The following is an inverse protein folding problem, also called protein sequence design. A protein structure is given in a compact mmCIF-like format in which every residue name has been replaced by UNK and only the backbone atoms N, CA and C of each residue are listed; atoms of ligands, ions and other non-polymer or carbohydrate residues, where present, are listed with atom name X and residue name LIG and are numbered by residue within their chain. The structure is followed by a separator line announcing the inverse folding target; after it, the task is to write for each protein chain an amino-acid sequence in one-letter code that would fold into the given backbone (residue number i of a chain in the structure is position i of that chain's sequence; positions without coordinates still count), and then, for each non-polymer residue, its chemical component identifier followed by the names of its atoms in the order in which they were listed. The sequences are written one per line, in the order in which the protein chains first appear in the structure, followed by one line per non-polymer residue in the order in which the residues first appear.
data_IF_952390842034
#
_entry.id   IF_952390842034
#
_cell.length_a   1.000
_cell.length_b   1.000
_cell.length_c   1.000
_cell.angle_alpha   90.00
_cell.angle_beta   90.00
_cell.angle_gamma   90.00
#
_symmetry.space_group_name_H-M   'P 1'
#
loop_
_entity.id
_entity.type
_entity.pdbx_description
1 polymer ?
#
# COMPACT_ATOMS: atom_id res chain seq x y z
N UNK A 1 1.69 -3.87 8.49
CA UNK A 1 0.53 -4.18 7.67
C UNK A 1 -0.14 -4.24 6.98
N UNK A 2 -0.46 -5.62 5.83
CA UNK A 2 -0.54 -5.99 4.99
C UNK A 2 -1.53 -7.50 5.10
N UNK A 3 -2.38 -7.33 3.99
CA UNK A 3 -3.26 -8.46 3.57
C UNK A 3 -3.24 -8.72 2.19
N UNK A 4 -4.33 -10.43 1.96
CA UNK A 4 -4.54 -10.27 1.02
C UNK A 4 -5.89 -9.85 -0.04
N UNK A 5 -6.24 -8.82 -0.35
CA UNK A 5 -6.88 -8.51 -1.25
C UNK A 5 -8.19 -9.34 -1.13
N UNK A 6 -7.76 -10.54 -2.14
CA UNK A 6 -8.23 -11.72 -2.71
C UNK A 6 -9.20 -12.49 -2.22
N UNK A 7 -8.55 -12.98 -0.43
CA UNK A 7 -9.51 -13.33 0.39
C UNK A 7 -10.75 -12.35 0.59
N UNK A 8 -10.93 -11.56 0.37
CA UNK A 8 -12.01 -10.25 0.48
C UNK A 8 -12.86 -10.41 -0.22
N UNK A 9 -12.26 -11.20 -1.71
CA UNK A 9 -13.47 -11.08 -2.80
C UNK A 9 -13.15 -9.65 -3.69
N UNK A 10 -11.90 -8.91 -3.28
CA UNK A 10 -11.99 -7.34 -3.91
C UNK A 10 -10.94 -8.17 -5.06
N UNK A 11 -11.63 -7.45 -6.51
CA UNK A 11 -10.93 -7.86 -7.37
C UNK A 11 -10.09 -6.54 -8.16
N UNK A 12 -8.78 -6.73 -8.96
CA UNK A 12 -8.25 -5.61 -8.70
C UNK A 12 -8.31 -4.52 -9.90
N UNK A 13 -8.46 -3.16 -9.68
CA UNK A 13 -7.85 -2.64 -11.19
C UNK A 13 -7.19 -1.42 -11.01
N UNK A 14 -7.16 -1.24 -12.55
CA UNK A 14 -5.99 0.37 -12.20
C UNK A 14 -6.60 1.13 -11.02
N UNK A 15 -7.40 0.99 -10.79
CA UNK A 15 -7.80 2.47 -9.70
C UNK A 15 -7.29 2.29 -8.07
N UNK A 16 -6.75 0.88 -8.00
CA UNK A 16 -5.40 1.00 -6.93
C UNK A 16 -4.44 0.90 -7.47
N UNK A 17 -3.62 0.82 -8.26
CA UNK A 17 -2.29 2.11 -8.39
C UNK A 17 -2.62 3.34 -8.15
N UNK A 18 -3.64 3.81 -8.40
CA UNK A 18 -4.05 5.34 -8.33
C UNK A 18 -4.56 5.95 -6.67
N UNK A 19 -5.28 5.24 -6.53
CA UNK A 19 -5.52 4.93 -4.59
C UNK A 19 -4.01 4.57 -3.76
N UNK A 20 -3.13 3.53 -4.46
CA UNK A 20 -1.83 3.24 -3.66
C UNK A 20 -1.09 4.75 -3.73
N UNK A 21 -1.03 5.34 -4.82
CA UNK A 21 -0.21 6.84 -5.53
C UNK A 21 -0.64 7.93 -4.36
N UNK A 22 -2.01 8.21 -4.36
CA UNK A 22 -2.72 9.24 -3.71
C UNK A 22 -2.42 8.67 -2.01
N UNK A 23 -2.80 7.27 -1.50
CA UNK A 23 -2.36 6.91 -0.04
C UNK A 23 -1.13 7.48 0.05
N UNK A 24 -0.34 6.92 -0.57
CA UNK A 24 1.23 7.44 -0.30
C UNK A 24 1.56 8.60 0.16
N UNK A 25 1.30 9.59 -0.99
CA UNK A 25 2.49 11.05 -1.69
C UNK A 25 0.86 12.02 -0.59
N UNK A 26 0.17 11.56 -0.26
CA UNK A 26 -0.96 12.47 0.19
C UNK A 26 -1.06 12.49 1.52
N UNK A 27 -2.18 11.35 1.92
CA UNK A 27 -2.49 11.11 2.78
C UNK A 27 -1.30 10.55 3.77
N UNK A 28 -0.90 9.41 3.90
CA UNK A 28 0.68 8.83 4.59
C UNK A 28 2.10 9.69 4.77
N UNK A 29 1.97 10.68 3.51
CA UNK A 29 3.09 11.55 3.71
C UNK A 29 2.56 12.71 4.35
N UNK A 30 1.29 13.27 4.86
CA UNK A 30 0.92 14.08 5.82
C UNK A 30 1.07 13.60 7.61
N UNK A 31 0.15 12.69 7.47
CA UNK A 31 0.36 11.80 8.66
C UNK A 31 1.07 11.05 9.30
N UNK A 32 1.59 10.69 8.93
CA UNK A 32 2.47 9.34 8.98
C UNK A 32 4.46 10.38 9.22
N UNK A 33 4.66 10.56 8.01
CA UNK A 33 5.84 11.29 7.46
C UNK A 33 6.28 12.17 8.42
N UNK A 34 5.46 13.25 7.85
CA UNK A 34 5.26 14.89 8.68
C UNK A 34 4.84 15.43 9.98
N UNK A 35 3.89 14.76 10.19
CA UNK A 35 3.11 14.86 11.55
C UNK A 35 3.45 13.68 12.17
N UNK A 36 3.98 12.85 12.10
CA UNK A 36 4.64 11.29 12.25
C UNK A 36 5.60 10.92 13.34
N UNK A 37 6.57 12.15 12.05
CA UNK A 37 8.21 11.81 12.35
C UNK A 37 8.51 10.48 11.76
N UNK A 38 8.01 9.67 10.56
CA UNK A 38 8.57 8.60 10.09
C UNK A 38 9.79 9.15 8.73
N UNK A 39 10.78 8.50 8.78
CA UNK A 39 11.46 8.88 7.32
C UNK A 39 10.57 8.37 6.18
N UNK A 40 9.93 7.10 5.92
CA UNK A 40 8.77 6.76 5.17
C UNK A 40 7.75 6.28 5.58
N UNK A 41 6.74 6.45 4.90
CA UNK A 41 5.55 5.69 4.68
C UNK A 41 4.72 5.34 3.32
N UNK A 42 4.08 4.40 3.22
CA UNK A 42 3.33 4.14 1.94
C UNK A 42 2.09 3.09 2.23
N UNK A 43 1.17 3.26 0.81
CA UNK A 43 0.16 2.03 0.74
C UNK A 43 0.99 1.42 -0.71
N UNK A 44 0.75 0.34 -0.74
CA UNK A 44 0.85 -0.71 -2.05
C UNK A 44 0.23 -1.94 -2.32
N UNK A 45 0.19 -2.03 -3.56
CA UNK A 45 -0.62 -2.99 -3.83
C UNK A 45 -0.12 -4.05 -5.11
N UNK A 46 -0.73 -5.15 -5.04
CA UNK A 46 -0.34 -5.70 -6.33
C UNK A 46 -1.59 -6.24 -7.13
N UNK A 47 -1.57 -6.83 -8.42
CA UNK A 47 -1.99 -7.69 -9.15
C UNK A 47 -2.25 -9.12 -8.51
N UNK A 48 -1.56 -9.65 -7.33
CA UNK A 48 -1.29 -10.86 -7.55
C UNK A 48 -1.77 -10.88 -6.14
N UNK A 49 -2.56 -9.70 -5.28
CA UNK A 49 -3.33 -9.69 -4.20
C UNK A 49 -2.67 -9.20 -3.39
N UNK A 50 -1.94 -8.95 -3.30
CA UNK A 50 -1.11 -8.52 -1.67
C UNK A 50 -1.04 -6.97 -1.82
N UNK A 51 -1.79 -6.24 -0.52
CA UNK A 51 -1.95 -5.11 0.00
C UNK A 51 -0.88 -4.90 1.09
N UNK A 52 -0.51 -3.47 1.51
CA UNK A 52 0.53 -3.56 2.12
C UNK A 52 0.63 -1.74 2.63
N UNK A 53 0.61 -1.64 4.08
CA UNK A 53 0.77 -0.23 4.46
C UNK A 53 1.94 -0.81 4.90
N UNK A 54 3.11 0.68 4.95
CA UNK A 54 4.65 0.25 5.34
C UNK A 54 4.55 1.66 6.13
N UNK A 55 5.58 1.88 6.97
CA UNK A 55 6.18 2.70 7.33
C UNK A 55 8.03 2.48 8.05
N UNK A 56 9.06 3.48 8.00
CA UNK A 56 10.37 3.12 7.68
C UNK A 56 10.94 4.25 8.67
N UNK A 57 11.93 3.74 9.84
CA UNK A 57 12.76 4.29 10.86
C UNK A 57 11.02 5.43 11.38
N UNK A 58 9.96 4.93 12.34
CA UNK A 58 8.73 5.67 12.51
C UNK A 58 9.01 5.25 14.01
N UNK A 59 9.18 6.21 14.47
CA UNK A 59 9.17 6.82 16.14
C UNK A 59 7.54 6.33 17.12
N UNK A 60 6.46 6.46 16.19
CA UNK A 60 5.25 6.56 16.84
C UNK A 60 4.60 4.88 15.74
N UNK A 61 4.80 3.86 16.74
CA UNK A 61 3.75 2.30 16.33
C UNK A 61 2.16 2.45 16.34
N UNK A 62 2.17 2.82 17.46
CA UNK A 62 0.38 3.28 17.67
C UNK A 62 -0.27 3.91 17.18
N UNK A 63 0.46 5.51 16.74
CA UNK A 63 0.18 6.52 16.29
C UNK A 63 -0.41 5.62 14.61
N UNK A 64 0.74 4.99 14.09
CA UNK A 64 1.28 4.96 12.69
C UNK A 64 0.00 3.85 12.15
N UNK A 65 0.02 2.82 13.37
CA UNK A 65 -1.22 1.69 13.09
C UNK A 65 -2.35 2.35 12.90
N UNK A 66 -3.01 3.36 13.71
CA UNK A 66 -3.20 4.30 13.88
C UNK A 66 -4.26 4.90 12.45
N UNK A 67 -3.14 5.05 11.68
CA UNK A 67 -3.37 6.20 10.32
C UNK A 67 -4.07 5.14 9.47
N UNK A 68 -3.09 4.01 9.42
CA UNK A 68 -3.20 2.69 8.35
C UNK A 68 -4.80 2.28 8.48
N UNK A 69 -5.33 2.50 9.52
CA UNK A 69 -6.69 1.97 9.92
C UNK A 69 -7.66 3.09 9.09
N UNK A 70 -7.16 4.37 9.16
CA UNK A 70 -7.92 5.56 8.70
C UNK A 70 -7.80 5.94 7.60
N UNK A 71 -7.17 4.75 6.93
CA UNK A 71 -6.65 5.54 5.33
C UNK A 71 -7.94 5.29 4.21
N UNK A 72 -8.53 4.42 4.47
CA UNK A 72 -9.26 3.98 3.77
C UNK A 72 -11.32 5.26 3.99
N UNK A 73 -11.48 5.67 5.27
CA UNK A 73 -12.20 6.38 5.40
C UNK A 73 -11.74 7.92 5.11
N UNK A 74 -10.62 8.16 5.21
CA UNK A 74 -10.24 9.43 4.50
C UNK A 74 -10.27 9.34 2.87
N UNK A 75 -9.70 8.32 2.59
CA UNK A 75 -9.80 8.40 0.82
C UNK A 75 -11.62 8.31 0.33
N UNK A 76 -12.25 8.06 1.03
CA UNK A 76 -14.00 8.03 0.80
C UNK A 76 -14.65 9.49 1.20
N UNK A 77 -13.99 9.92 2.16
CA UNK A 77 -14.58 11.00 2.86
C UNK A 77 -13.80 12.68 2.78
N UNK A 78 -12.72 12.47 2.76
CA UNK A 78 -11.79 13.67 2.93
C UNK A 78 -10.76 13.99 1.55
N UNK A 79 -10.57 12.67 0.70
CA UNK A 79 -10.15 13.29 -0.59
C UNK A 79 -10.53 14.10 -1.60
N UNK A 80 -10.41 15.29 -2.05
CA UNK A 80 -10.88 16.18 -2.51
C UNK A 80 -10.04 16.90 -3.55
N UNK A 81 -9.37 16.21 -4.29
CA UNK A 81 -8.34 16.90 -5.36
C UNK A 81 -8.93 17.58 -6.50
N UNK A 82 -8.40 18.79 -6.66
CA UNK A 82 -8.10 19.66 -7.71
C UNK A 82 -8.39 18.73 -9.59
N UNK A 83 -8.56 19.47 -10.45
CA UNK A 83 -8.44 18.56 -11.29
C UNK A 83 -7.10 18.25 -11.76
N UNK A 84 -5.95 19.23 -12.02
CA UNK A 84 -4.64 19.03 -12.16
C UNK A 84 -4.28 18.57 -10.77
N UNK A 85 -4.23 18.40 -9.97
CA UNK A 85 -4.17 17.07 -8.89
C UNK A 85 -4.50 15.83 -9.46
N UNK A 86 -5.81 15.87 -9.58
CA UNK A 86 -6.16 14.43 -10.39
C UNK A 86 -5.18 13.74 -11.30
N UNK A 87 -5.08 14.93 -12.41
CA UNK A 87 -4.21 14.36 -13.54
C UNK A 87 -3.14 14.31 -13.14
N UNK A 88 -2.53 14.34 -12.20
CA UNK A 88 -1.11 14.58 -11.68
C UNK A 88 -1.01 13.20 -11.27
N UNK A 89 -1.92 12.81 -10.83
CA UNK A 89 -1.82 11.34 -9.85
C UNK A 89 -1.71 10.10 -11.00
N UNK A 90 -3.07 10.37 -12.23
CA UNK A 90 -3.06 9.63 -12.82
C UNK A 90 -1.93 9.69 -13.68
N UNK A 91 -1.12 10.88 -14.41
CA UNK A 91 0.28 10.62 -14.56
C UNK A 91 1.27 9.90 -13.91
N UNK A 92 1.45 10.13 -12.63
CA UNK A 92 2.45 9.63 -11.78
C UNK A 92 2.26 8.22 -11.87
N UNK A 93 1.02 7.27 -11.53
CA UNK A 93 0.60 5.61 -12.17
C UNK A 93 1.13 5.42 -12.92
N UNK A 94 0.61 6.07 -13.96
CA UNK A 94 0.92 5.54 -15.48
C UNK A 94 2.49 5.76 -15.88
N UNK A 95 3.31 6.82 -15.18
CA UNK A 95 4.80 6.70 -15.38
C UNK A 95 4.97 5.68 -14.73
N UNK A 96 4.81 5.36 -13.38
CA UNK A 96 5.26 3.84 -12.74
C UNK A 96 5.17 2.32 -13.44
N UNK A 97 4.13 2.63 -14.39
CA UNK A 97 3.92 1.10 -15.32
C UNK A 97 5.26 1.12 -16.24
N UNK A 98 5.21 2.48 -16.44
CA UNK A 98 6.13 2.23 -17.71
C UNK A 98 7.48 2.61 -17.13
N UNK A 99 8.23 2.58 -16.18
CA UNK A 99 9.10 3.45 -15.08
C UNK A 99 10.02 1.87 -15.94
N UNK A 100 11.70 3.07 -16.61
CA UNK A 100 12.44 2.39 -17.33
C UNK A 100 13.12 1.03 -16.02
N UNK A 101 13.26 0.00 -16.76
CA UNK A 101 14.37 -1.21 -16.62
C UNK A 101 14.98 -1.67 -16.91
N UNK A 102 16.37 -2.26 -16.40
CA UNK A 102 17.30 -2.89 -16.45
C UNK A 102 16.89 -4.29 -17.46
N UNK A 103 17.45 -4.86 -18.03
CA UNK A 103 17.41 -5.67 -19.02
C UNK A 103 17.02 -7.12 -17.68
N UNK A 104 17.97 -7.14 -17.20
CA UNK A 104 17.58 -8.72 -16.14
C UNK A 104 16.43 -8.07 -15.34
N UNK A 105 15.60 -6.87 -15.00
CA UNK A 105 14.28 -6.77 -14.23
C UNK A 105 13.54 -6.77 -15.47
N UNK A 106 13.60 -6.62 -16.56
CA UNK A 106 12.23 -6.50 -17.91
C UNK A 106 12.38 -8.27 -17.92
N UNK A 107 13.27 -9.09 -17.84
CA UNK A 107 13.29 -10.47 -17.54
C UNK A 107 12.38 -10.85 -16.90
N UNK A 108 12.77 -10.40 -15.49
CA UNK A 108 12.05 -11.22 -14.44
C UNK A 108 10.74 -10.55 -14.33
N UNK A 109 10.38 -9.46 -14.62
CA UNK A 109 8.64 -8.71 -15.25
C UNK A 109 7.79 -9.69 -16.38
N UNK A 110 9.13 -10.79 -17.57
CA UNK A 110 8.29 -11.18 -18.72
C UNK A 110 8.01 -12.46 -17.91
N UNK A 111 9.15 -13.13 -17.05
CA UNK A 111 8.78 -14.38 -16.51
C UNK A 111 7.66 -14.36 -15.55
N UNK A 112 7.55 -13.35 -14.71
CA UNK A 112 6.43 -13.01 -13.64
C UNK A 112 4.75 -12.97 -14.31
N UNK A 113 5.19 -12.26 -15.51
CA UNK A 113 3.95 -12.03 -16.08
C UNK A 113 3.42 -13.02 -17.13
N UNK A 114 4.45 -14.23 -17.06
CA UNK A 114 4.06 -15.36 -18.16
C UNK A 114 3.39 -15.83 -17.43
N UNK A 115 3.99 -16.37 -16.26
CA UNK A 115 3.57 -17.76 -15.00
C UNK A 115 2.49 -17.10 -14.28
N UNK A 116 2.26 -15.37 -14.51
CA UNK A 116 0.60 -15.38 -13.69
C UNK A 116 -0.26 -15.07 -14.67
N UNK A 117 -0.43 -15.96 -15.78
CA UNK A 117 -0.87 -15.04 -17.13
C UNK A 117 -1.44 -13.82 -17.48
N UNK A 118 -0.74 -13.35 -16.72
CA UNK A 118 -0.49 -11.78 -17.14
C UNK A 118 0.17 -11.24 -18.40
N UNK A 119 -1.04 -10.96 -19.56
CA UNK A 119 -0.69 -10.50 -20.80
C UNK A 119 -0.43 -8.99 -21.29
N UNK A 120 -0.20 -8.78 -22.28
CA UNK A 120 -0.14 -7.16 -22.79
C UNK A 120 -1.62 -6.62 -22.75
N UNK A 121 -2.26 -7.52 -23.06
CA UNK A 121 -3.94 -7.00 -23.37
C UNK A 121 -4.07 -6.66 -21.86
N UNK A 122 -3.98 -7.43 -20.76
CA UNK A 122 -4.35 -7.04 -19.74
C UNK A 122 -3.38 -6.23 -18.71
N UNK A 123 -2.31 -5.88 -19.25
CA UNK A 123 -1.78 -4.81 -19.10
C UNK A 123 -1.94 -3.46 -19.30
N UNK A 124 -2.08 -3.63 -20.44
CA UNK A 124 -3.15 -2.45 -21.08
C UNK A 124 -4.62 -1.91 -20.84
N UNK A 125 -5.45 -3.11 -20.60
CA UNK A 125 -6.67 -2.40 -19.95
C UNK A 125 -6.64 -2.07 -18.49
N UNK A 126 -5.49 -2.35 -17.72
CA UNK A 126 -5.08 -1.51 -16.37
C UNK A 126 -4.54 -0.49 -16.75
N UNK A 127 -3.68 0.09 -17.57
CA UNK A 127 -3.52 1.36 -17.64
C UNK A 127 -4.48 2.17 -18.64
N UNK A 128 -5.54 1.93 -19.40
CA UNK A 128 -6.65 2.56 -19.52
C UNK A 128 -7.67 2.78 -18.44
N UNK A 129 -8.15 1.90 -17.28
CA UNK A 129 -8.18 1.90 -16.58
C UNK A 129 -7.73 2.92 -15.25
N UNK A 130 -6.68 3.39 -15.29
CA UNK A 130 -6.00 4.31 -14.76
C UNK A 130 -5.97 5.76 -15.55
N UNK A 131 -6.33 5.70 -16.74
CA UNK A 131 -6.03 7.01 -17.67
C UNK A 131 -7.69 7.35 -17.59
N UNK A 132 -8.28 6.25 -17.28
CA UNK A 132 -10.39 7.18 -17.25
C UNK A 132 -10.53 6.99 -15.60
N UNK A 133 -9.72 6.66 -14.62
CA UNK A 133 -10.19 6.66 -13.41
C UNK A 133 -10.69 7.93 -12.86
N UNK A 134 -11.74 8.07 -11.97
CA UNK A 134 -12.50 9.33 -11.72
C UNK A 134 -12.27 9.28 -10.29
N UNK A 135 -12.70 10.72 -9.86
CA UNK A 135 -12.17 10.76 -8.15
C UNK A 135 -13.21 9.85 -7.50
N UNK A 136 -14.51 9.62 -7.94
CA UNK A 136 -16.10 8.99 -7.55
C UNK A 136 -15.44 7.54 -7.12
N UNK A 137 -14.56 6.93 -8.24
CA UNK A 137 -14.05 5.48 -8.18
C UNK A 137 -12.85 5.41 -6.67
N UNK A 138 -12.01 6.40 -7.10
CA UNK A 138 -11.39 6.19 -6.11
C UNK A 138 -12.16 6.25 -4.76
N UNK A 139 -12.48 7.32 -4.71
CA UNK A 139 -13.34 7.32 -2.92
C UNK A 139 -14.00 5.66 -2.84
N UNK A 140 -14.67 5.23 -4.11
CA UNK A 140 -15.38 4.35 -3.83
C UNK A 140 -14.50 2.94 -3.24
N UNK A 141 -13.13 2.89 -3.47
CA UNK A 141 -12.23 2.36 -2.87
C UNK A 141 -12.38 1.61 -1.40
N UNK A 142 -12.34 3.37 -0.19
CA UNK A 142 -12.17 3.41 1.06
C UNK A 142 -12.76 2.65 1.76
N UNK A 143 -14.05 1.81 1.40
CA UNK A 143 -14.45 0.09 1.96
C UNK A 143 -13.50 -0.60 1.83
N UNK A 144 -12.85 -0.97 0.80
CA UNK A 144 -12.29 -1.71 0.43
C UNK A 144 -10.76 -1.62 1.12
N UNK A 145 -10.42 -0.56 1.17
CA UNK A 145 -9.00 -0.18 1.67
C UNK A 145 -9.35 -0.04 3.26
N UNK A 146 -10.06 0.41 3.46
CA UNK A 146 -10.22 -0.29 5.61
C UNK A 146 -10.40 -1.87 5.59
N UNK A 147 -11.23 -2.43 4.81
CA UNK A 147 -11.32 -4.12 4.59
C UNK A 147 -9.98 -4.63 4.50
N UNK A 148 -9.08 -4.15 4.01
CA UNK A 148 -7.30 -4.78 3.92
C UNK A 148 -6.86 -4.03 5.28
N UNK A 149 -7.06 -2.99 5.88
CA UNK A 149 -6.27 -2.71 7.03
C UNK A 149 -7.05 -3.59 8.12
N UNK A 150 -8.18 -4.08 8.56
CA UNK A 150 -9.09 -4.07 9.50
C UNK A 150 -8.80 -5.61 9.27
N UNK A 151 -8.72 -6.32 8.15
CA UNK A 151 -7.97 -7.90 8.40
C UNK A 151 -6.63 -8.41 8.22
N UNK A 152 -5.72 -7.21 8.29
CA UNK A 152 -4.15 -7.05 8.09
C UNK A 152 -3.16 -7.78 9.16
N UNK A 153 -2.51 -8.12 8.78
CA UNK A 153 -1.51 -8.67 9.93
C UNK A 153 -0.57 -7.42 10.15
N UNK A 154 -0.04 -7.43 11.44
CA UNK A 154 0.43 -6.48 11.89
C UNK A 154 2.21 -6.92 11.96
N UNK A 155 3.36 -6.10 11.36
CA UNK A 155 4.63 -6.58 11.80
C UNK A 155 5.40 -5.74 12.31
N UNK A 156 6.21 -5.07 13.20
CA UNK A 156 7.09 -4.79 13.89
C UNK A 156 8.78 -5.02 13.62
N UNK A 157 9.68 -4.49 13.33
CA UNK A 157 10.80 -4.72 13.51
C UNK A 157 11.67 -3.27 14.21
N UNK A 158 12.54 -3.81 14.82
CA UNK A 158 12.96 -2.75 15.68
C UNK A 158 13.09 -2.63 16.64
N UNK A 159 13.69 -1.92 17.84
CA UNK A 159 13.52 -2.19 19.03
C UNK A 159 12.94 -2.38 20.22
N UNK A 160 13.98 -3.43 20.92
CA UNK A 160 11.98 -4.40 21.58
C UNK A 160 11.81 -3.33 22.45
N UNK A 161 12.44 -2.80 23.34
CA UNK A 161 12.17 -1.96 24.44
C UNK A 161 10.57 -0.82 23.76
N UNK A 162 11.23 -0.26 22.93
CA UNK A 162 10.13 0.62 22.01
C UNK A 162 8.96 -0.23 21.34
N UNK A 163 8.86 -1.96 21.08
CA UNK A 163 7.51 -2.16 20.43
C UNK A 163 7.26 -2.95 21.83
N UNK A 164 7.55 -3.43 23.12
CA UNK A 164 6.98 -3.74 24.28
C UNK A 164 6.29 -2.64 24.77
N UNK A 165 6.85 -1.38 24.45
CA UNK A 165 6.14 -0.01 25.12
C UNK A 165 4.48 0.06 24.53
N UNK A 166 4.85 -0.33 23.20
CA UNK A 166 3.72 0.01 22.22
C UNK A 166 2.18 -0.64 22.58
N UNK A 167 1.11 0.09 23.08
CA UNK A 167 -0.65 -0.49 23.25
C UNK A 167 -0.85 -1.35 22.29
N UNK A 168 -0.07 -1.60 21.08
CA UNK A 168 -0.93 -2.07 19.79
C UNK A 168 -0.54 -3.16 20.00
N UNK A 169 -0.71 -4.31 20.92
CA UNK A 169 -0.94 -5.51 21.65
C UNK A 169 -0.14 -6.76 20.88
N UNK A 170 1.20 -6.39 20.16
CA UNK A 170 2.15 -7.10 19.29
C UNK A 170 2.68 -8.09 20.30
N UNK A 171 2.67 -9.33 20.17
CA UNK A 171 4.07 -10.54 20.43
C UNK A 171 5.07 -9.99 20.04
N UNK A 172 6.45 -9.73 21.37
CA UNK A 172 7.84 -9.51 20.68
C UNK A 172 8.24 -10.83 20.97
N UNK A 173 9.34 -11.09 19.77
CA UNK A 173 9.60 -11.89 19.53
C UNK A 173 11.16 -11.68 19.69
N UNK A 174 11.92 -12.10 20.57
CA UNK A 174 13.62 -11.65 20.09
C UNK A 174 14.51 -12.69 19.48
N UNK A 175 14.49 -12.19 18.09
CA UNK A 175 15.00 -13.02 16.61
C UNK A 175 16.47 -13.20 17.37
N UNK A 176 17.19 -12.82 18.35
CA UNK A 176 18.48 -12.92 18.54
C UNK A 176 18.84 -13.72 19.43
N UNK A 177 18.25 -14.43 20.39
CA UNK A 177 17.73 -15.27 21.33
C UNK A 177 17.90 -16.69 20.84
N UNK A 178 18.67 -17.35 20.71
CA UNK A 178 18.99 -18.83 20.58
C UNK A 178 17.54 -19.84 20.90
N UNK A 179 16.68 -19.68 22.52
CA UNK A 179 16.40 -19.75 23.18
C UNK A 179 14.42 -19.86 22.79
N UNK A 180 14.00 -20.38 21.67
CA UNK A 180 12.75 -20.30 21.36
C UNK A 180 11.85 -20.02 19.64
N UNK A 181 13.36 -20.16 19.29
CA UNK A 181 12.61 -20.33 17.74
C UNK A 181 11.66 -21.70 16.90
N UNK A 182 10.57 -21.77 17.02
CA UNK A 182 9.72 -22.67 16.52
C UNK A 182 9.77 -22.55 15.01
N UNK A 183 10.65 -23.35 14.52
CA UNK A 183 10.80 -23.49 12.87
C UNK A 183 9.86 -24.47 12.73
#
# INVERSE_FOLDING_TARGET
MAWDRRRLGLPYSGVWLLAARILSYDYLWSEVRVKGGAYGAGFQTTRAGACRFYSYRDPRIDETCARFGEAGSWLAGAFDPTETEMDGYVVSAAASMDAPAKARELIRRQDGMYFAGYDLAARARVRDEVAAATVDEVRALGPAVDAVAGAGCTCVFGNGEVIEAAQSGLTVIDLLSHEGNPL
#
